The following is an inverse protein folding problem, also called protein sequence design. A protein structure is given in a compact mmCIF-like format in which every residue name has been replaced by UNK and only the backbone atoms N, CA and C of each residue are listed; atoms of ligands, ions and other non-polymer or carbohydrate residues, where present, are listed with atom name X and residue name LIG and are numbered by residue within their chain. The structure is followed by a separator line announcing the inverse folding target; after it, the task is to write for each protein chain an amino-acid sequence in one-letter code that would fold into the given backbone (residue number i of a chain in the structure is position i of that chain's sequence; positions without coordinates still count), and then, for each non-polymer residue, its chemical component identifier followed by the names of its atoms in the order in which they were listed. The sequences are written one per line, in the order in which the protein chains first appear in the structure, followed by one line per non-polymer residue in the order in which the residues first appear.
data_IF_975108870440
#
_entry.id   IF_975108870440
#
_cell.length_a   1.000
_cell.length_b   1.000
_cell.length_c   1.000
_cell.angle_alpha   90.00
_cell.angle_beta   90.00
_cell.angle_gamma   90.00
#
_symmetry.space_group_name_H-M   'P 1'
#
loop_
_entity.id
_entity.type
_entity.pdbx_description
1 polymer ?
#
# COMPACT_ATOMS: atom_id res chain seq x y z
N UNK A 1 -16.00 17.22 -6.48
CA UNK A 1 -15.06 17.34 -7.19
C UNK A 1 -13.82 15.79 -7.28
N UNK A 2 -13.50 15.72 -8.72
CA UNK A 2 -13.04 14.36 -8.16
C UNK A 2 -11.95 14.29 -7.96
N UNK A 3 -11.88 13.18 -6.39
CA UNK A 3 -11.01 12.47 -5.71
C UNK A 3 -9.38 12.26 -6.68
N UNK A 4 -9.39 12.55 -7.99
CA UNK A 4 -8.55 11.62 -9.11
C UNK A 4 -7.03 12.01 -8.70
N UNK A 5 -6.47 12.56 -7.85
CA UNK A 5 -5.15 13.12 -8.15
C UNK A 5 -4.33 12.17 -7.29
N UNK A 6 -4.75 11.34 -6.50
CA UNK A 6 -4.04 10.04 -6.62
C UNK A 6 -4.12 8.38 -6.67
N UNK A 7 -3.40 7.71 -6.59
CA UNK A 7 -2.97 6.16 -6.87
C UNK A 7 -3.78 5.41 -7.06
N UNK A 8 -5.28 5.82 -6.28
CA UNK A 8 -6.59 5.06 -6.48
C UNK A 8 -7.45 5.88 -7.77
N UNK A 9 -7.82 4.82 -8.42
CA UNK A 9 -9.32 5.13 -9.25
C UNK A 9 -10.63 4.72 -8.43
N UNK A 10 -11.09 5.29 -7.80
CA UNK A 10 -12.11 5.00 -7.11
C UNK A 10 -13.20 4.42 -7.98
N UNK A 11 -13.58 4.71 -9.75
CA UNK A 11 -14.34 4.05 -10.52
C UNK A 11 -14.23 2.72 -10.53
N UNK A 12 -12.90 2.28 -10.36
CA UNK A 12 -12.81 0.53 -10.08
C UNK A 12 -13.57 0.40 -8.99
N UNK A 13 -13.50 1.12 -7.88
CA UNK A 13 -14.54 0.53 -6.89
C UNK A 13 -15.27 0.09 -6.52
N UNK A 14 -16.43 1.62 -7.38
CA UNK A 14 -17.82 2.09 -7.48
C UNK A 14 -18.28 0.79 -8.16
N UNK A 15 -17.43 0.66 -9.45
CA UNK A 15 -17.82 -0.66 -10.23
C UNK A 15 -18.05 -2.10 -9.91
N UNK A 16 -17.07 -2.38 -9.22
CA UNK A 16 -17.06 -3.50 -8.54
C UNK A 16 -18.10 -4.01 -7.13
N UNK A 17 -18.57 -2.79 -6.64
CA UNK A 17 -19.56 -2.44 -5.57
C UNK A 17 -21.20 -2.26 -6.28
N UNK A 18 -21.15 -1.79 -7.62
CA UNK A 18 -22.44 -1.81 -8.42
C UNK A 18 -23.02 -0.42 -8.27
N UNK A 19 -21.76 0.72 -7.77
CA UNK A 19 -22.41 1.82 -7.31
C UNK A 19 -22.91 1.78 -6.16
N UNK A 20 -23.04 1.18 -5.15
CA UNK A 20 -23.36 1.08 -3.57
C UNK A 20 -22.79 1.83 -3.16
N UNK A 21 -23.27 3.25 -2.33
CA UNK A 21 -21.56 3.90 -1.86
C UNK A 21 -21.94 3.37 -0.86
N UNK A 22 -22.63 2.82 -0.12
CA UNK A 22 -22.58 2.12 1.30
C UNK A 22 -21.35 1.18 1.49
N UNK A 23 -21.65 0.29 0.61
CA UNK A 23 -20.63 -0.55 0.46
C UNK A 23 -18.98 0.20 -0.04
N UNK A 24 -19.17 1.05 -0.46
CA UNK A 24 -17.67 2.04 -1.35
C UNK A 24 -17.23 2.53 -0.14
N UNK A 25 -18.04 3.06 1.12
CA UNK A 25 -17.67 3.48 2.19
C UNK A 25 -17.09 2.44 3.11
N UNK A 26 -17.46 1.53 3.15
CA UNK A 26 -17.06 0.16 4.12
C UNK A 26 -15.75 -0.36 3.33
N UNK A 27 -15.63 -0.50 2.27
CA UNK A 27 -14.46 -1.16 2.09
C UNK A 27 -13.37 0.27 1.71
N UNK A 28 -13.72 1.70 1.80
CA UNK A 28 -12.54 2.51 2.28
C UNK A 28 -12.00 2.50 3.22
N UNK A 29 -12.68 2.33 4.29
CA UNK A 29 -12.68 1.71 5.80
C UNK A 29 -11.86 0.93 6.10
N UNK A 30 -12.35 0.18 5.23
CA UNK A 30 -11.32 -1.56 5.86
C UNK A 30 -10.15 -1.53 5.20
N UNK A 31 -10.03 -0.48 3.92
CA UNK A 31 -8.79 -0.06 3.02
C UNK A 31 -7.79 0.78 4.00
N UNK A 32 -8.38 1.54 4.77
CA UNK A 32 -7.44 2.55 5.20
C UNK A 32 -6.82 1.69 6.23
N UNK A 33 -7.24 0.75 7.03
CA UNK A 33 -6.47 -0.28 8.46
C UNK A 33 -5.93 -0.95 7.55
N UNK A 34 -6.38 -1.13 6.42
CA UNK A 34 -5.38 -2.54 5.38
C UNK A 34 -3.77 -1.57 5.45
N UNK A 35 -4.00 -0.62 4.67
CA UNK A 35 -2.92 0.23 4.57
C UNK A 35 -1.81 0.69 5.30
N UNK A 36 -2.72 1.27 6.49
CA UNK A 36 -1.79 1.27 7.29
C UNK A 36 -0.89 0.46 8.22
N UNK A 37 -1.79 -0.95 8.32
CA UNK A 37 -0.81 -1.77 9.04
C UNK A 37 0.22 -2.05 8.14
N UNK A 38 -0.40 -2.35 6.60
CA UNK A 38 0.87 -2.90 5.28
C UNK A 38 2.04 -1.84 5.81
N UNK A 39 1.86 -0.48 5.68
CA UNK A 39 2.89 0.50 6.14
C UNK A 39 3.72 0.70 6.94
N UNK A 40 3.38 0.38 8.42
CA UNK A 40 4.10 0.25 9.22
C UNK A 40 4.91 -1.12 9.34
N UNK A 41 4.26 -2.16 9.11
CA UNK A 41 4.97 -3.67 9.12
C UNK A 41 6.20 -3.71 8.49
N UNK A 42 5.48 -3.10 6.59
CA UNK A 42 6.97 -2.56 5.56
C UNK A 42 8.08 -2.46 5.98
N UNK A 43 7.68 -1.40 6.54
CA UNK A 43 8.62 -0.19 7.00
C UNK A 43 10.15 -1.46 7.80
N UNK A 44 9.06 -1.73 8.77
CA UNK A 44 9.80 -2.51 10.12
C UNK A 44 10.47 -3.60 9.57
N UNK A 45 9.78 -4.11 8.45
CA UNK A 45 10.28 -5.71 8.27
C UNK A 45 12.17 -5.14 7.24
N UNK A 46 11.73 -4.18 6.21
CA UNK A 46 12.51 -4.12 5.89
C UNK A 46 13.54 -3.45 6.35
N UNK A 47 13.51 -2.85 7.66
CA UNK A 47 15.03 -2.59 8.48
C UNK A 47 15.40 -3.32 9.22
N UNK A 48 14.58 -4.58 9.44
CA UNK A 48 14.90 -5.77 10.44
C UNK A 48 15.83 -6.74 9.45
N UNK A 49 15.43 -6.47 8.43
CA UNK A 49 15.77 -7.85 7.05
C UNK A 49 14.83 -8.89 7.52
N UNK A 50 13.26 -8.75 8.29
CA UNK A 50 12.93 -9.97 7.93
C UNK A 50 12.17 -10.15 7.07
N UNK A 51 12.98 -11.03 6.19
CA UNK A 51 12.11 -11.67 4.76
C UNK A 51 10.57 -12.19 5.42
N UNK A 52 10.42 -13.17 6.08
CA UNK A 52 9.32 -14.09 6.49
C UNK A 52 8.24 -13.08 6.89
N UNK A 53 8.17 -12.37 7.85
CA UNK A 53 7.24 -11.77 7.88
C UNK A 53 6.53 -10.36 7.17
N UNK A 54 7.93 -9.75 6.30
CA UNK A 54 7.78 -9.34 4.40
C UNK A 54 6.93 -10.26 3.94
N UNK A 55 6.98 -11.55 3.52
CA UNK A 55 6.37 -12.61 3.04
C UNK A 55 4.65 -12.15 3.80
N UNK A 56 4.89 -12.07 4.76
CA UNK A 56 2.96 -12.36 5.25
C UNK A 56 2.94 -11.09 5.43
N UNK A 57 3.10 -10.27 5.21
CA UNK A 57 2.70 -8.59 5.07
C UNK A 57 2.50 -8.14 4.16
N UNK A 58 2.95 -8.74 3.29
CA UNK A 58 2.54 -8.58 1.24
C UNK A 58 1.95 -9.68 0.78
N UNK A 59 1.21 -10.53 1.46
CA UNK A 59 0.11 -11.79 1.52
C UNK A 59 -1.35 -11.29 1.92
N UNK A 60 -1.12 -10.53 2.56
CA UNK A 60 -2.07 -10.00 2.84
C UNK A 60 -2.70 -8.30 2.03
N UNK A 61 -1.23 -8.00 2.05
CA UNK A 61 -2.13 -6.48 1.10
C UNK A 61 -2.22 -6.69 -0.46
N UNK A 62 -1.69 -8.09 -0.86
CA UNK A 62 -1.78 -7.95 -2.42
C UNK A 62 -2.70 -7.82 -3.22
N UNK A 63 -4.06 -8.61 -2.71
CA UNK A 63 -5.23 -9.27 -3.00
C UNK A 63 -5.95 -7.25 -3.15
N UNK A 64 -5.62 -6.67 -2.47
CA UNK A 64 -6.39 -5.31 -2.47
C UNK A 64 -5.54 -4.15 -3.47
N UNK A 65 -4.56 -4.69 -3.32
CA UNK A 65 -3.47 -3.84 -4.01
C UNK A 65 -3.85 -4.08 -5.82
N UNK A 66 -3.95 -5.55 -6.14
CA UNK A 66 -3.95 -5.75 -7.24
C UNK A 66 -5.53 -5.35 -7.98
N UNK A 67 -6.46 -5.56 -6.63
CA UNK A 67 -7.60 -4.97 -6.99
C UNK A 67 -8.24 -3.36 -7.82
N UNK A 68 -7.08 -2.67 -6.87
CA UNK A 68 -6.88 -1.10 -6.62
C UNK A 68 -5.78 -0.68 -8.12
N UNK A 69 -5.40 -1.85 -8.67
CA UNK A 69 -4.21 -1.11 -9.99
C UNK A 69 -2.78 -1.03 -8.96
N UNK A 70 -2.70 -0.85 -7.81
CA UNK A 70 -1.16 -0.53 -7.20
C UNK A 70 -0.23 -0.79 -7.65
N UNK A 71 0.19 -0.80 -8.82
CA UNK A 71 1.05 -2.04 -9.47
C UNK A 71 2.71 -1.19 -8.81
N UNK A 72 3.06 0.10 -8.43
CA UNK A 72 4.02 0.90 -7.78
C UNK A 72 4.31 0.34 -6.51
N UNK A 73 3.03 0.18 -5.96
CA UNK A 73 3.17 -0.57 -4.48
C UNK A 73 3.74 -2.10 -4.36
N UNK A 74 3.27 -2.95 -5.81
CA UNK A 74 3.73 -4.15 -5.84
C UNK A 74 4.72 -4.10 -6.30
N UNK A 75 5.45 -3.40 -7.57
CA UNK A 75 6.49 -3.39 -7.70
C UNK A 75 7.62 -3.16 -6.66
N UNK A 76 7.29 -2.23 -6.03
CA UNK A 76 8.33 -1.83 -4.62
C UNK A 76 8.86 -3.00 -3.78
N UNK A 77 7.76 -3.48 -3.07
CA UNK A 77 7.26 -4.92 -2.35
C UNK A 77 8.21 -6.04 -3.00
N UNK A 78 8.19 -6.32 -4.11
CA UNK A 78 8.94 -7.60 -4.98
C UNK A 78 10.27 -7.01 -4.94
N UNK A 79 11.04 -5.87 -5.38
CA UNK A 79 12.34 -4.90 -5.11
C UNK A 79 12.81 -5.23 -3.95
N UNK A 80 12.08 -4.79 -2.66
CA UNK A 80 12.15 -5.03 -1.60
C UNK A 80 12.80 -6.64 -1.34
N UNK A 81 11.74 -7.40 -1.60
CA UNK A 81 12.11 -8.74 -1.14
C UNK A 81 13.86 -9.53 -1.61
N UNK A 82 13.99 -9.09 -2.73
CA UNK A 82 15.07 -9.23 -3.71
C UNK A 82 16.02 -8.49 -2.88
N UNK A 83 15.89 -7.32 -2.97
CA UNK A 83 17.07 -6.66 -1.90
C UNK A 83 17.43 -7.87 -0.84
N UNK A 84 16.48 -7.79 0.33
CA UNK A 84 16.59 -8.60 1.55
C UNK A 84 17.06 -10.32 1.45
N UNK A 85 17.46 -10.61 0.08
CA UNK A 85 17.90 -12.12 -0.35
C UNK A 85 19.16 -11.90 -0.79
N UNK A 86 20.08 -10.86 -1.02
CA UNK A 86 21.46 -10.23 -1.41
C UNK A 86 22.32 -10.45 -0.12
N UNK A 87 23.56 -9.97 -0.25
CA UNK A 87 24.44 -10.59 0.65
C UNK A 87 24.47 -8.76 1.37
N UNK A 88 23.99 -8.20 2.82
CA UNK A 88 24.33 -6.90 3.05
C UNK A 88 25.48 -6.24 2.86
N UNK A 89 25.86 -5.08 1.77
CA UNK A 89 27.12 -4.13 1.71
C UNK A 89 26.12 -2.60 2.19
N UNK A 90 26.86 -1.73 1.90
CA UNK A 90 26.81 -0.13 2.54
C UNK A 90 25.85 -0.20 1.15
N UNK A 91 25.69 -0.39 -0.07
CA UNK A 91 24.48 -0.10 -1.23
C UNK A 91 23.81 -0.72 -0.58
N UNK A 92 23.47 -2.02 -0.37
CA UNK A 92 22.25 -2.61 0.20
C UNK A 92 21.56 -1.95 1.00
N UNK A 93 22.60 -1.81 2.30
CA UNK A 93 21.84 -0.16 3.10
C UNK A 93 20.69 0.75 2.98
N UNK A 94 21.46 1.52 1.84
CA UNK A 94 21.00 2.75 1.55
C UNK A 94 19.72 1.64 0.76
N UNK A 95 19.58 1.27 -0.30
CA UNK A 95 18.47 0.89 -1.00
C UNK A 95 17.52 0.34 0.15
N UNK A 96 17.41 -0.17 1.04
CA UNK A 96 16.64 -0.93 1.71
C UNK A 96 15.93 0.56 2.81
N UNK A 97 16.83 1.42 2.90
CA UNK A 97 15.99 2.48 4.06
C UNK A 97 15.58 3.68 2.74
N UNK A 98 15.89 3.31 1.33
CA UNK A 98 15.54 4.18 -0.02
C UNK A 98 13.81 3.21 -0.11
N UNK A 99 13.77 2.32 -0.21
CA UNK A 99 12.63 1.29 -0.35
C UNK A 99 11.82 1.67 0.38
N UNK A 100 12.22 1.79 1.91
CA UNK A 100 10.98 1.80 3.15
C UNK A 100 11.01 3.39 3.08
N UNK A 101 10.82 4.40 2.92
CA UNK A 101 10.85 5.93 2.48
C UNK A 101 9.59 5.66 1.27
N UNK A 102 10.24 5.26 -0.16
CA UNK A 102 9.64 5.11 -0.94
C UNK A 102 7.71 4.47 -0.38
N UNK A 103 7.61 3.20 0.12
CA UNK A 103 6.40 2.52 0.17
C UNK A 103 5.81 3.48 1.49
N UNK A 104 6.85 4.24 2.59
CA UNK A 104 5.80 4.87 3.18
C UNK A 104 5.54 6.02 2.79
N UNK A 105 5.91 6.74 1.45
CA UNK A 105 5.47 8.09 0.99
C UNK A 105 4.34 7.59 -0.03
N UNK A 106 4.24 6.42 -0.48
CA UNK A 106 3.04 6.10 -1.71
C UNK A 106 1.81 5.52 -0.68
N UNK A 107 2.12 4.81 0.11
CA UNK A 107 1.23 4.75 1.58
C UNK A 107 0.12 5.69 2.04
N UNK A 108 1.21 6.47 1.98
CA UNK A 108 0.74 7.89 2.58
C UNK A 108 -0.23 8.67 1.42
N UNK A 109 0.19 8.89 0.40
CA UNK A 109 -0.80 9.30 -0.72
C UNK A 109 -2.00 8.09 -0.79
N UNK A 110 -1.74 6.95 -0.50
CA UNK A 110 -3.27 5.93 -0.29
C UNK A 110 -4.38 6.30 0.44
N UNK A 111 -3.75 6.42 2.21
CA UNK A 111 -4.10 6.60 2.84
C UNK A 111 -4.88 8.13 3.07
N UNK A 112 -4.18 9.10 2.09
CA UNK A 112 -4.79 10.60 2.34
C UNK A 112 -5.66 10.49 1.69
N UNK A 113 -6.13 9.92 -0.02
CA UNK A 113 -6.76 9.80 -1.17
C UNK A 113 -7.97 8.66 -0.43
N UNK A 114 -7.74 7.65 0.58
CA UNK A 114 -9.17 7.23 0.86
C UNK A 114 -9.87 7.85 2.11
N UNK A 115 -9.07 8.75 3.20
CA UNK A 115 -9.94 9.17 4.19
C UNK A 115 -10.43 10.73 3.48
N UNK A 116 -9.67 11.45 2.72
CA UNK A 116 -10.29 12.34 2.11
C UNK A 116 -11.66 11.95 1.07
N UNK A 117 -11.63 10.71 0.52
CA UNK A 117 -12.82 10.72 0.23
C UNK A 117 -13.80 10.05 1.47
N UNK A 118 -14.02 9.59 2.62
CA UNK A 118 -14.80 9.26 3.74
C UNK A 118 -15.17 10.52 4.02
N UNK A 119 -13.91 11.69 3.94
CA UNK A 119 -14.58 12.68 4.53
C UNK A 119 -15.80 13.89 4.03
N UNK A 120 -15.41 13.39 2.49
CA UNK A 120 -16.40 14.49 1.47
C UNK A 120 -17.74 13.90 1.01
N UNK A 121 -18.18 12.63 1.88
CA UNK A 121 -19.19 12.09 1.66
C UNK A 121 -20.36 12.18 3.19
N UNK A 122 -19.45 12.69 4.14
CA UNK A 122 -20.06 13.54 4.95
C UNK A 122 -21.11 14.99 5.27
#
# INVERSE_FOLDING_TARGET
MTTDKGPIDFQIIRDMLYNDEAYVDEFCQASVTSFTEFKNNFHKNVMEEDLETLRRTGHKIKPVAKMLKLDPLLETYEKSKILLSESSDEDIAKMKKKYADDMDAYCDKILQQLKERSENVS
#
